data_IF_470865692888
#
_entry.id   IF_470865692888
#
_cell.length_a   1.000
_cell.length_b   1.000
_cell.length_c   1.000
_cell.angle_alpha   90.00
_cell.angle_beta   90.00
_cell.angle_gamma   90.00
#
_symmetry.space_group_name_H-M   'P 1'
#
loop_
_entity.id
_entity.type
_entity.pdbx_description
1 polymer ?
#
# COMPACT_ATOMS: atom_id res chain seq x y z
N UNK A 1 -7.35 11.83 -6.48
CA UNK A 1 -6.51 12.68 -5.27
C UNK A 1 -5.71 11.29 -4.59
N UNK A 2 -6.81 10.63 -3.50
CA UNK A 2 -6.72 9.24 -2.96
C UNK A 2 -6.28 8.48 -3.76
N UNK A 3 -7.67 8.02 -4.39
CA UNK A 3 -7.58 6.47 -5.36
C UNK A 3 -6.67 6.80 -6.02
N UNK A 4 -5.86 7.31 -6.87
CA UNK A 4 -5.09 7.48 -7.61
C UNK A 4 -4.21 7.08 -7.35
N UNK A 5 -3.52 7.49 -5.70
CA UNK A 5 -2.61 6.61 -5.46
C UNK A 5 -2.33 5.63 -4.92
N UNK A 6 -3.88 5.44 -4.29
CA UNK A 6 -3.52 3.78 -4.16
C UNK A 6 -3.72 2.95 -5.34
N UNK A 7 -4.01 3.11 -6.39
CA UNK A 7 -3.94 2.61 -7.83
C UNK A 7 -2.49 1.99 -7.91
N UNK A 8 -1.65 3.59 -7.56
CA UNK A 8 -0.07 3.28 -8.03
C UNK A 8 0.35 2.69 -7.28
N UNK A 9 -0.16 2.56 -5.68
CA UNK A 9 0.76 1.39 -4.97
C UNK A 9 -0.21 -0.47 -5.02
N UNK A 10 -0.76 0.06 -5.87
CA UNK A 10 -1.37 -1.63 -6.11
C UNK A 10 -2.75 -2.14 -4.79
N UNK A 11 -3.06 -0.97 -4.06
CA UNK A 11 -4.00 -0.88 -3.20
C UNK A 11 -5.32 -0.98 -3.68
N UNK A 12 -6.02 -1.72 -3.84
CA UNK A 12 -7.47 -1.69 -4.02
C UNK A 12 -8.71 -0.89 -3.58
N UNK A 13 -9.33 -0.51 -4.63
CA UNK A 13 -10.33 1.09 -4.23
C UNK A 13 -11.38 0.84 -3.23
N UNK A 14 -11.60 -0.63 -3.19
CA UNK A 14 -12.50 -1.54 -2.11
C UNK A 14 -12.89 -0.98 -0.72
N UNK A 15 -10.76 -1.49 -0.71
CA UNK A 15 -10.08 -1.14 1.09
C UNK A 15 -10.45 0.75 1.40
N UNK A 16 -11.00 1.25 1.03
CA UNK A 16 -10.74 2.79 0.99
C UNK A 16 -11.68 3.02 2.45
N UNK A 17 -12.63 2.28 2.67
CA UNK A 17 -13.45 2.46 3.89
C UNK A 17 -13.53 1.39 5.02
N UNK A 18 -12.22 0.46 4.75
CA UNK A 18 -11.97 -0.98 5.68
C UNK A 18 -11.24 -0.54 6.71
N UNK A 19 -11.29 -0.43 7.63
CA UNK A 19 -10.18 -0.39 9.11
C UNK A 19 -8.88 -1.36 9.03
N UNK A 20 -8.02 -0.55 9.58
CA UNK A 20 -6.40 -1.07 9.49
C UNK A 20 -6.52 -2.86 10.11
N UNK A 21 -7.32 -3.28 10.48
CA UNK A 21 -7.44 -4.61 10.99
C UNK A 21 -8.03 -5.79 10.19
N UNK A 22 -8.96 -5.22 9.26
CA UNK A 22 -9.73 -5.65 8.41
C UNK A 22 -8.56 -6.37 7.06
N UNK A 23 -7.52 -5.51 7.10
CA UNK A 23 -6.62 -5.68 5.61
C UNK A 23 -5.38 -6.86 6.21
N UNK A 24 -4.91 -7.22 5.17
CA UNK A 24 -4.08 -8.29 4.81
C UNK A 24 -2.84 -7.96 5.38
N UNK A 25 -1.15 -8.35 5.70
CA UNK A 25 -0.04 -7.57 5.70
C UNK A 25 0.26 -7.11 4.54
N UNK A 26 0.02 -7.74 3.41
CA UNK A 26 0.41 -7.02 2.09
C UNK A 26 -0.28 -5.97 1.82
N UNK A 27 -1.64 -6.01 1.77
CA UNK A 27 -2.22 -4.45 1.93
C UNK A 27 -2.42 -3.41 3.18
N UNK A 28 -2.38 -3.70 4.45
CA UNK A 28 -1.41 -2.90 5.07
C UNK A 28 -0.35 -1.88 4.64
N UNK A 29 0.95 -2.95 3.78
CA UNK A 29 1.61 -1.86 3.58
C UNK A 29 1.82 -1.19 2.42
N UNK A 30 0.54 -2.02 1.44
CA UNK A 30 0.73 -1.44 0.27
C UNK A 30 -0.08 0.39 0.83
N UNK A 31 -0.98 0.02 1.55
CA UNK A 31 -1.71 0.98 2.03
C UNK A 31 -0.70 2.05 2.46
N UNK A 32 0.41 1.55 3.48
CA UNK A 32 1.32 2.60 4.37
C UNK A 32 2.20 3.28 3.19
N UNK A 33 2.57 2.45 1.99
CA UNK A 33 3.05 3.17 0.86
C UNK A 33 2.47 4.59 0.02
N UNK A 34 1.11 4.01 0.27
CA UNK A 34 0.34 5.45 -0.42
C UNK A 34 0.34 6.27 0.56
N UNK A 35 -0.10 6.43 1.59
CA UNK A 35 0.20 7.14 2.71
C UNK A 35 1.47 7.89 2.88
N UNK A 36 2.69 7.31 2.63
CA UNK A 36 3.56 7.83 2.45
C UNK A 36 4.13 8.80 1.47
N UNK A 37 3.02 8.48 0.12
CA UNK A 37 3.51 9.32 -1.32
C UNK A 37 2.53 10.81 -1.65
N UNK A 38 1.41 10.27 -0.55
CA UNK A 38 0.22 11.24 -0.71
C UNK A 38 0.45 12.60 -0.94
N UNK A 39 1.89 13.11 0.16
CA UNK A 39 1.93 14.57 0.41
C UNK A 39 3.24 14.98 -0.71
N UNK A 40 3.60 13.66 -1.73
CA UNK A 40 4.75 14.13 -2.79
C UNK A 40 6.02 14.36 -1.86
N UNK A 41 6.82 13.52 -0.75
CA UNK A 41 7.68 13.72 -0.32
C UNK A 41 8.69 13.49 -1.16
N UNK A 42 10.15 14.39 -1.07
CA UNK A 42 11.39 14.38 -2.21
C UNK A 42 12.11 12.48 -1.63
N UNK A 43 11.48 12.48 -0.45
CA UNK A 43 12.15 11.12 0.42
C UNK A 43 11.53 10.40 1.27
N UNK A 44 11.68 9.08 0.86
CA UNK A 44 11.24 7.95 1.88
C UNK A 44 12.19 7.29 2.64
N UNK A 45 12.01 6.92 3.95
CA UNK A 45 12.82 5.85 4.17
C UNK A 45 11.81 5.00 4.54
N UNK A 46 12.56 3.57 3.86
CA UNK A 46 11.63 2.53 3.99
C UNK A 46 12.79 1.33 4.80
N UNK A 47 11.85 0.46 6.08
CA UNK A 47 12.06 -0.72 6.27
C UNK A 47 11.20 -1.44 6.35
N UNK A 48 12.00 -2.81 5.96
CA UNK A 48 11.10 -4.07 5.38
C UNK A 48 10.02 -4.00 4.30
N UNK A 49 10.33 -3.22 3.13
CA UNK A 49 9.04 -2.71 2.70
C UNK A 49 8.53 -3.97 1.75
N UNK A 50 9.14 -4.72 1.74
CA UNK A 50 8.71 -5.80 0.59
C UNK A 50 8.63 -7.51 1.66
N UNK A 51 8.59 -7.42 2.84
CA UNK A 51 8.52 -8.12 3.86
C UNK A 51 6.88 -8.98 3.68
N UNK A 52 5.84 -8.29 2.87
CA UNK A 52 4.37 -9.15 3.06
C UNK A 52 3.84 -8.56 1.80
N UNK A 53 4.86 -8.42 0.58
CA UNK A 53 4.69 -8.62 -0.73
C UNK A 53 4.55 -10.64 -0.86
N UNK A 54 3.68 -11.15 -0.68
CA UNK A 54 3.93 -12.21 -1.50
C UNK A 54 4.42 -12.71 -2.94
N UNK A 55 5.31 -13.03 -3.19
CA UNK A 55 6.10 -13.15 -4.38
C UNK A 55 4.21 -14.19 -4.89
N UNK A 56 4.07 -13.79 -5.80
CA UNK A 56 2.42 -14.27 -6.41
C UNK A 56 3.60 -15.00 -7.48
N UNK A 57 2.68 -16.61 -6.98
CA UNK A 57 3.20 -17.75 -8.24
C UNK A 57 2.88 -17.10 -9.20
N UNK A 58 3.98 -16.87 -10.16
CA UNK A 58 3.17 -16.66 -11.71
C UNK A 58 2.82 -18.06 -12.45
N UNK A 59 1.89 -18.25 -12.59
CA UNK A 59 1.07 -19.55 -13.09
C UNK A 59 0.45 -18.86 -14.37
#
# INVERSE_FOLDING_TARGET
MILDIMDKCGADRKLYNHYANYLSGGQRQRIAIARSLILKPKFVVCDKIVLALDVSNQN
#
